data_IF_987553753449
#
_entry.id   IF_987553753449
#
_cell.length_a   1.000
_cell.length_b   1.000
_cell.length_c   1.000
_cell.angle_alpha   90.00
_cell.angle_beta   90.00
_cell.angle_gamma   90.00
#
_symmetry.space_group_name_H-M   'P 1'
#
loop_
_entity.id
_entity.type
_entity.pdbx_description
1 polymer ?
#
# COMPACT_ATOMS: atom_id res chain seq x y z
N UNK A 1 -38.85 -81.35 31.38
CA UNK A 1 -38.92 -80.33 32.16
C UNK A 1 -37.16 -79.20 31.10
N UNK A 2 -37.49 -78.91 30.18
CA UNK A 2 -36.13 -78.20 29.75
C UNK A 2 -36.80 -76.53 30.14
N UNK A 3 -35.61 -75.76 30.95
CA UNK A 3 -35.08 -74.93 31.25
C UNK A 3 -34.61 -73.86 30.93
N UNK A 4 -35.25 -72.82 30.37
CA UNK A 4 -34.30 -71.69 29.34
C UNK A 4 -33.25 -70.90 30.13
N UNK A 5 -32.43 -70.67 29.11
CA UNK A 5 -30.96 -69.93 29.83
C UNK A 5 -30.92 -68.86 28.35
N UNK A 6 -31.68 -67.73 28.60
CA UNK A 6 -31.41 -66.73 27.29
C UNK A 6 -31.96 -65.70 27.74
N UNK A 7 -31.79 -64.91 29.15
CA UNK A 7 -31.60 -63.87 29.26
C UNK A 7 -30.93 -63.39 29.73
N UNK A 8 -29.17 -63.60 29.84
CA UNK A 8 -28.25 -62.39 30.72
C UNK A 8 -27.11 -61.82 29.69
N UNK A 9 -27.10 -61.93 28.06
CA UNK A 9 -26.11 -61.44 27.25
C UNK A 9 -26.93 -60.09 26.21
N UNK A 10 -27.57 -59.18 27.30
CA UNK A 10 -28.19 -58.07 26.55
C UNK A 10 -27.83 -56.53 27.07
N UNK A 11 -26.50 -56.96 28.13
CA UNK A 11 -26.41 -55.60 28.84
C UNK A 11 -24.92 -55.07 28.81
N UNK A 12 -24.46 -55.65 27.57
CA UNK A 12 -22.55 -54.88 27.89
C UNK A 12 -22.49 -54.39 26.95
N UNK A 13 -23.18 -54.20 25.43
CA UNK A 13 -22.74 -53.45 24.24
C UNK A 13 -23.18 -52.11 24.46
N UNK A 14 -23.48 -51.20 25.04
CA UNK A 14 -24.03 -50.12 25.32
C UNK A 14 -22.98 -48.75 26.11
N UNK A 15 -21.88 -49.31 26.24
CA UNK A 15 -20.84 -48.35 27.25
C UNK A 15 -19.78 -47.88 26.17
N UNK A 16 -19.65 -48.46 24.98
CA UNK A 16 -18.07 -48.66 24.30
C UNK A 16 -18.25 -47.05 23.27
N UNK A 17 -19.56 -46.84 23.58
CA UNK A 17 -19.81 -45.42 22.46
C UNK A 17 -19.81 -43.66 22.63
N UNK A 18 -18.70 -43.55 23.86
CA UNK A 18 -19.06 -42.45 24.23
C UNK A 18 -18.05 -41.96 24.50
N UNK A 19 -16.84 -42.07 24.17
CA UNK A 19 -15.24 -41.88 24.43
C UNK A 19 -14.34 -41.00 23.39
N UNK A 20 -15.10 -40.53 21.98
CA UNK A 20 -14.46 -39.91 20.77
C UNK A 20 -15.17 -38.65 20.50
N UNK A 21 -15.63 -38.05 21.51
CA UNK A 21 -15.91 -36.65 21.59
C UNK A 21 -15.28 -35.66 22.47
N UNK A 22 -14.58 -35.30 21.71
CA UNK A 22 -13.82 -33.90 21.85
C UNK A 22 -12.36 -34.25 22.52
N UNK A 23 -11.50 -34.24 21.09
CA UNK A 23 -10.32 -33.44 21.72
C UNK A 23 -10.09 -32.55 20.43
N UNK A 24 -10.44 -31.57 19.88
CA UNK A 24 -10.10 -30.29 19.12
C UNK A 24 -9.97 -29.48 20.33
N UNK A 25 -8.50 -29.86 20.31
CA UNK A 25 -7.62 -28.68 20.79
C UNK A 25 -7.36 -27.90 19.78
N UNK A 26 -8.32 -26.59 19.70
CA UNK A 26 -7.48 -25.41 19.65
C UNK A 26 -6.33 -25.32 20.00
N UNK A 27 -5.68 -25.61 18.81
CA UNK A 27 -3.76 -25.16 18.54
C UNK A 27 -3.52 -23.65 18.66
N UNK A 28 -3.55 -23.86 20.08
CA UNK A 28 -3.25 -22.00 20.13
C UNK A 28 -1.76 -22.25 19.12
N UNK A 29 -1.95 -21.67 17.97
CA UNK A 29 -1.15 -21.35 16.89
C UNK A 29 0.18 -20.68 17.39
N UNK A 30 1.46 -21.21 17.98
CA UNK A 30 2.34 -20.42 18.53
C UNK A 30 3.22 -19.63 17.41
N UNK A 31 1.92 -18.49 16.76
CA UNK A 31 2.67 -18.01 15.23
C UNK A 31 2.99 -16.31 15.63
N UNK A 32 4.09 -15.94 15.58
CA UNK A 32 5.18 -16.43 14.72
C UNK A 32 6.15 -17.38 15.35
N UNK A 33 6.82 -18.38 14.74
CA UNK A 33 7.80 -19.18 15.17
C UNK A 33 8.83 -19.20 14.47
N UNK A 34 8.63 -17.87 13.45
CA UNK A 34 9.75 -18.03 12.52
C UNK A 34 10.22 -16.55 11.54
N UNK A 35 10.98 -16.42 10.93
CA UNK A 35 11.21 -14.88 11.03
C UNK A 35 9.98 -14.54 9.53
N UNK A 36 8.96 -13.17 9.51
CA UNK A 36 8.26 -13.05 8.43
C UNK A 36 8.77 -12.23 7.11
N UNK A 37 8.20 -11.96 6.45
CA UNK A 37 8.91 -11.17 5.18
C UNK A 37 8.04 -10.60 4.67
N UNK A 38 8.50 -9.09 4.90
CA UNK A 38 7.58 -7.96 4.13
C UNK A 38 7.59 -8.14 2.62
N UNK A 39 7.48 -8.26 1.43
CA UNK A 39 7.27 -8.03 0.16
C UNK A 39 6.85 -6.29 -0.45
N UNK A 40 8.08 -5.76 -0.84
CA UNK A 40 7.76 -4.06 -0.72
C UNK A 40 7.72 -4.24 -2.52
N UNK A 41 6.73 -3.72 -3.35
CA UNK A 41 6.76 -3.74 -5.11
C UNK A 41 7.63 -2.42 -4.97
N UNK A 42 8.41 -1.82 -4.67
CA UNK A 42 9.18 -0.24 -5.01
C UNK A 42 10.40 -0.74 -4.33
N UNK A 43 11.42 0.02 -4.79
CA UNK A 43 12.75 -0.08 -4.65
C UNK A 43 13.63 0.96 -3.55
N UNK A 44 14.18 0.22 -2.65
CA UNK A 44 14.51 1.02 -1.52
C UNK A 44 14.71 2.29 -0.86
N UNK A 45 13.72 3.16 -0.33
CA UNK A 45 13.80 4.30 0.11
C UNK A 45 12.62 5.25 -0.58
N UNK A 46 12.06 4.18 -1.27
CA UNK A 46 10.54 4.83 -1.60
C UNK A 46 9.52 4.81 -0.63
N UNK A 47 8.65 5.46 -0.58
CA UNK A 47 7.34 5.89 0.82
C UNK A 47 6.83 4.46 1.13
N UNK A 48 6.61 3.75 0.51
CA UNK A 48 6.21 2.05 1.05
C UNK A 48 7.43 1.43 1.75
N UNK A 49 8.45 1.55 0.96
CA UNK A 49 9.56 0.77 2.21
C UNK A 49 10.26 1.51 3.21
N UNK A 50 10.33 2.64 3.11
CA UNK A 50 10.04 3.37 4.52
C UNK A 50 9.02 3.22 5.27
N UNK A 51 7.56 2.77 5.24
CA UNK A 51 6.89 2.70 6.21
C UNK A 51 6.77 0.98 6.62
N UNK A 52 7.25 0.45 5.72
CA UNK A 52 7.08 -1.20 6.05
C UNK A 52 8.46 -1.27 6.90
N UNK A 53 10.10 -0.40 6.73
CA UNK A 53 10.67 -0.75 7.55
C UNK A 53 10.21 0.47 8.62
N UNK A 54 9.62 0.96 9.09
CA UNK A 54 8.95 1.76 10.50
C UNK A 54 8.01 1.10 10.89
N UNK A 55 7.45 0.78 10.84
CA UNK A 55 5.97 -0.35 10.86
C UNK A 55 6.79 -1.86 11.67
N UNK A 56 8.03 -2.55 10.12
CA UNK A 56 8.35 -3.67 10.75
C UNK A 56 8.83 -3.92 11.84
N UNK A 57 9.89 -2.83 11.87
CA UNK A 57 10.77 -2.74 13.32
C UNK A 57 9.77 -2.93 14.79
N UNK A 58 8.88 -2.05 14.66
CA UNK A 58 7.87 -2.35 15.85
C UNK A 58 7.64 -3.36 16.21
N UNK A 59 6.66 -4.13 14.94
CA UNK A 59 6.48 -5.34 15.04
C UNK A 59 7.06 -6.30 15.13
N UNK A 60 8.20 -6.77 14.82
CA UNK A 60 9.44 -7.52 14.75
C UNK A 60 9.90 -7.20 16.66
N UNK A 61 10.10 -6.41 16.91
CA UNK A 61 10.02 -6.51 18.74
C UNK A 61 8.50 -7.01 19.19
N UNK A 62 6.98 -6.86 18.78
CA UNK A 62 6.44 -7.23 19.85
C UNK A 62 6.40 -8.84 19.31
N UNK A 63 6.10 -9.44 18.30
CA UNK A 63 6.09 -10.28 18.18
C UNK A 63 7.35 -11.53 17.91
N UNK A 64 9.05 -10.53 18.39
CA UNK A 64 9.80 -11.45 19.02
C UNK A 64 10.25 -12.08 17.95
N UNK A 65 9.84 -11.84 16.60
CA UNK A 65 10.39 -12.31 15.16
C UNK A 65 10.99 -11.05 14.66
N UNK A 66 12.48 -11.49 13.82
CA UNK A 66 12.42 -10.61 12.80
C UNK A 66 11.62 -10.47 11.37
N UNK A 67 11.37 -9.28 10.98
CA UNK A 67 10.59 -9.20 9.59
C UNK A 67 11.93 -8.93 8.82
N UNK A 68 11.87 -9.10 7.74
CA UNK A 68 12.73 -8.99 6.93
C UNK A 68 12.08 -8.39 5.45
N UNK A 69 12.28 -7.41 5.37
CA UNK A 69 12.25 -6.64 3.82
C UNK A 69 13.14 -7.10 2.64
N UNK A 70 12.06 -7.60 1.85
CA UNK A 70 12.61 -8.01 0.75
C UNK A 70 11.69 -6.99 -0.68
N UNK A 71 12.51 -5.91 -1.12
CA UNK A 71 12.39 -5.14 -2.32
C UNK A 71 12.10 -6.19 -3.16
N UNK A 72 10.91 -5.94 -4.15
CA UNK A 72 10.48 -6.77 -5.53
C UNK A 72 10.15 -5.83 -6.26
N UNK A 73 10.62 -4.49 -7.15
CA UNK A 73 10.25 -3.79 -7.82
C UNK A 73 9.97 -3.97 -9.22
N UNK A 74 8.72 -3.60 -9.89
CA UNK A 74 8.30 -3.82 -11.41
C UNK A 74 6.76 -3.74 -11.91
N UNK A 75 6.52 -3.39 -12.86
CA UNK A 75 5.07 -3.58 -12.98
C UNK A 75 4.04 -2.89 -12.15
N UNK A 76 4.24 -1.76 -11.27
CA UNK A 76 3.65 -1.19 -10.68
C UNK A 76 3.23 -1.78 -9.65
N UNK A 77 4.06 -2.90 -9.15
CA UNK A 77 3.89 -3.53 -7.77
C UNK A 77 3.19 -5.05 -8.35
N UNK A 78 2.42 -5.08 -9.50
CA UNK A 78 1.70 -6.33 -9.99
C UNK A 78 2.70 -7.60 -9.64
N UNK A 79 4.20 -7.69 -9.91
CA UNK A 79 4.80 -8.86 -9.66
C UNK A 79 5.12 -9.33 -8.59
N UNK A 80 5.23 -8.37 -7.56
CA UNK A 80 5.18 -8.67 -6.16
C UNK A 80 4.07 -8.97 -5.33
N UNK A 81 2.67 -8.55 -5.97
CA UNK A 81 1.35 -9.23 -5.25
C UNK A 81 1.05 -10.19 -5.89
N UNK A 82 1.59 -10.83 -7.10
CA UNK A 82 1.70 -11.85 -7.72
C UNK A 82 2.37 -13.17 -7.07
N UNK A 83 3.74 -13.26 -6.69
CA UNK A 83 4.31 -13.49 -5.23
C UNK A 83 3.85 -13.71 -4.09
N UNK A 84 3.21 -12.44 -3.80
CA UNK A 84 2.64 -13.28 -2.24
C UNK A 84 1.44 -14.08 -2.53
N UNK A 85 0.74 -13.68 -3.60
CA UNK A 85 -0.92 -13.93 -4.12
C UNK A 85 -0.88 -16.05 -3.97
N UNK A 86 0.54 -16.36 -4.23
CA UNK A 86 1.01 -17.60 -4.41
C UNK A 86 1.81 -18.16 -3.49
N UNK A 87 2.12 -17.63 -2.93
CA UNK A 87 2.63 -18.07 -1.34
C UNK A 87 2.23 -18.71 -0.53
N UNK A 88 2.31 -19.75 0.35
CA UNK A 88 2.08 -20.23 1.69
C UNK A 88 1.11 -19.57 2.42
N UNK A 89 -0.44 -19.81 2.75
CA UNK A 89 -1.36 -18.87 3.75
C UNK A 89 -1.13 -19.02 4.57
N UNK A 90 0.15 -19.31 5.34
CA UNK A 90 1.00 -18.98 6.50
C UNK A 90 1.00 -17.94 7.61
N UNK A 91 0.84 -16.82 6.73
CA UNK A 91 1.31 -15.59 7.63
C UNK A 91 2.58 -15.00 7.63
N UNK A 92 3.84 -16.05 7.23
CA UNK A 92 4.96 -15.31 7.03
C UNK A 92 5.59 -14.57 6.03
N UNK A 93 4.77 -14.45 4.47
CA UNK A 93 4.99 -14.02 3.50
C UNK A 93 3.69 -12.51 3.19
N UNK A 94 4.09 -11.18 3.42
CA UNK A 94 3.20 -10.47 3.61
C UNK A 94 3.66 -9.81 2.61
N UNK A 95 2.81 -8.85 1.69
CA UNK A 95 2.60 -7.60 0.92
C UNK A 95 2.66 -6.60 1.63
N UNK A 96 3.53 -5.92 1.33
CA UNK A 96 2.99 -3.99 1.78
C UNK A 96 3.22 -3.18 0.31
N UNK A 97 1.61 -3.09 0.12
CA UNK A 97 1.78 -2.45 -0.87
C UNK A 97 1.16 -0.50 -0.77
N UNK A 98 1.41 -0.19 -1.89
CA UNK A 98 0.34 1.32 -1.77
C UNK A 98 -0.84 1.34 -2.34
N UNK A 99 -1.27 2.32 -2.33
CA UNK A 99 -3.18 2.54 -2.97
C UNK A 99 -2.98 2.04 -4.94
N UNK A 100 -2.09 2.12 -5.19
CA UNK A 100 -1.58 1.23 -6.74
C UNK A 100 -1.76 -0.29 -6.87
N UNK A 101 -2.11 -0.64 -5.75
CA UNK A 101 -2.93 -2.33 -5.55
C UNK A 101 -4.56 -1.78 -6.07
N UNK A 102 -4.75 -0.91 -5.48
CA UNK A 102 -6.42 -1.04 -6.11
C UNK A 102 -6.38 -0.48 -7.38
N UNK A 103 -5.17 0.00 -8.07
CA UNK A 103 -5.57 0.49 -9.38
C UNK A 103 -5.38 -0.46 -10.87
N UNK A 104 -4.05 -1.47 -9.93
CA UNK A 104 -3.48 -2.63 -10.95
C UNK A 104 -4.68 -3.31 -11.69
N UNK A 105 -5.84 -3.84 -10.87
CA UNK A 105 -6.94 -4.70 -11.82
C UNK A 105 -7.58 -3.67 -13.20
N UNK A 106 -7.36 -2.57 -13.05
CA UNK A 106 -7.81 -1.28 -13.78
C UNK A 106 -7.34 -1.13 -15.10
N UNK A 107 -5.70 -1.69 -14.89
CA UNK A 107 -4.84 -1.02 -16.06
C UNK A 107 -4.22 -2.33 -16.69
N UNK A 108 -4.21 -3.57 -16.26
CA UNK A 108 -3.27 -4.66 -16.33
C UNK A 108 -4.01 -5.86 -16.50
N UNK A 109 -4.39 -6.02 -17.69
CA UNK A 109 -5.59 -6.86 -18.59
C UNK A 109 -5.05 -8.38 -17.72
N UNK A 110 -4.23 -8.65 -18.25
CA UNK A 110 -3.58 -10.24 -17.95
C UNK A 110 -2.86 -9.88 -16.82
N UNK A 111 -3.09 -9.51 -15.46
CA UNK A 111 -2.92 -10.29 -13.75
C UNK A 111 -2.84 -11.95 -13.68
N UNK A 112 -1.64 -12.06 -13.26
CA UNK A 112 -1.75 -13.60 -12.88
C UNK A 112 -2.01 -13.74 -11.82
N UNK A 113 -2.90 -12.97 -11.08
CA UNK A 113 -3.92 -13.19 -9.66
C UNK A 113 -4.88 -12.73 -9.76
N UNK A 114 -5.90 -12.60 -8.66
CA UNK A 114 -7.16 -11.64 -8.48
C UNK A 114 -6.63 -10.88 -7.40
N UNK A 115 -7.10 -9.14 -7.76
CA UNK A 115 -6.68 -8.63 -6.32
C UNK A 115 -7.67 -8.99 -5.20
N UNK A 116 -8.90 -9.52 -5.78
CA UNK A 116 -9.92 -9.69 -4.38
C UNK A 116 -10.46 -11.21 -3.71
N UNK A 117 -9.82 -12.02 -4.60
CA UNK A 117 -9.80 -13.47 -4.89
C UNK A 117 -8.66 -13.89 -3.76
N UNK A 118 -7.47 -13.70 -4.53
CA UNK A 118 -6.29 -14.22 -4.25
C UNK A 118 -5.45 -13.19 -2.99
N UNK A 119 -6.05 -12.19 -2.84
CA UNK A 119 -5.28 -11.49 -1.44
C UNK A 119 -6.37 -10.54 -0.45
N UNK A 120 -6.08 -10.78 0.39
CA UNK A 120 -6.97 -9.98 1.64
C UNK A 120 -5.92 -9.15 2.56
N UNK A 121 -6.99 -7.71 2.71
CA UNK A 121 -6.18 -6.83 3.30
C UNK A 121 -5.94 -7.29 4.85
N UNK A 122 -5.08 -6.96 5.82
CA UNK A 122 -4.84 -7.30 6.84
C UNK A 122 -4.93 -5.75 7.99
N UNK A 123 -4.27 -4.27 6.96
CA UNK A 123 -4.61 -3.33 7.91
C UNK A 123 -4.26 -2.16 6.92
N UNK A 124 -4.28 -1.06 6.96
CA UNK A 124 -3.90 0.29 5.95
C UNK A 124 -2.66 0.79 7.57
N UNK A 125 -1.51 0.64 7.21
CA UNK A 125 -0.13 1.35 7.74
C UNK A 125 -0.52 2.79 7.74
N UNK A 126 -0.31 3.25 6.68
CA UNK A 126 0.42 4.83 6.89
C UNK A 126 -0.90 5.45 5.69
N UNK A 127 -1.02 6.63 5.74
CA UNK A 127 -1.51 7.89 4.88
C UNK A 127 -0.23 8.59 4.77
N UNK A 128 -0.21 8.92 3.68
CA UNK A 128 1.46 9.88 2.84
C UNK A 128 0.84 10.74 2.06
N UNK A 129 0.73 11.89 2.31
CA UNK A 129 0.94 13.12 1.02
C UNK A 129 2.00 12.96 -0.25
N UNK A 130 1.62 12.81 -0.96
CA UNK A 130 2.01 13.01 -2.41
C UNK A 130 2.54 14.73 -2.36
N UNK A 131 3.76 15.28 -2.55
CA UNK A 131 4.29 16.45 -2.90
C UNK A 131 4.43 16.53 -4.37
N UNK A 132 3.62 17.48 -4.93
CA UNK A 132 3.79 17.98 -6.75
C UNK A 132 5.25 18.51 -6.36
N UNK A 133 6.69 18.04 -6.80
CA UNK A 133 8.07 18.80 -6.83
C UNK A 133 8.59 18.74 -8.26
N UNK A 134 9.25 19.87 -8.18
CA UNK A 134 10.38 20.03 -9.41
C UNK A 134 11.79 20.47 -9.06
N UNK A 135 12.06 20.54 -10.27
CA UNK A 135 13.87 21.05 -10.15
C UNK A 135 13.09 22.81 -9.80
N UNK A 136 14.05 23.38 -8.62
CA UNK A 136 15.00 24.96 -8.98
C UNK A 136 15.29 25.48 -10.06
N UNK A 137 15.92 24.60 -10.90
CA UNK A 137 16.51 25.26 -12.24
C UNK A 137 15.57 25.18 -13.20
N UNK A 138 13.87 25.05 -12.84
CA UNK A 138 12.62 25.17 -13.98
C UNK A 138 12.21 26.76 -13.75
N UNK A 139 12.33 27.35 -12.65
CA UNK A 139 12.53 28.77 -12.13
C UNK A 139 10.96 28.21 -12.08
N UNK A 140 9.67 27.55 -11.69
CA UNK A 140 9.14 27.35 -11.70
C UNK A 140 8.18 27.51 -10.03
N UNK A 141 7.51 28.23 -9.44
CA UNK A 141 7.03 28.78 -7.86
C UNK A 141 5.50 28.25 -7.70
N UNK A 142 4.52 27.93 -8.82
CA UNK A 142 3.54 27.77 -8.49
C UNK A 142 2.71 26.70 -9.20
N UNK A 143 2.33 25.98 -8.87
CA UNK A 143 1.23 24.65 -9.68
C UNK A 143 0.82 25.27 -10.96
N UNK A 144 0.27 26.83 -10.34
CA UNK A 144 0.01 27.98 -12.24
C UNK A 144 0.80 27.56 -13.39
N UNK A 145 2.12 27.77 -12.48
CA UNK A 145 3.39 28.29 -13.48
C UNK A 145 3.73 26.60 -14.36
N UNK A 146 3.01 25.61 -13.79
CA UNK A 146 3.50 24.03 -14.76
C UNK A 146 2.12 24.30 -15.31
N UNK A 147 0.79 24.29 -14.74
CA UNK A 147 -0.31 24.41 -15.53
C UNK A 147 -0.16 25.18 -16.79
N UNK A 148 0.19 26.21 -16.82
CA UNK A 148 0.50 27.32 -17.76
C UNK A 148 1.45 26.64 -18.89
N UNK A 149 2.57 26.81 -18.31
CA UNK A 149 3.56 25.85 -19.46
C UNK A 149 3.36 24.68 -20.21
N UNK A 150 2.07 23.78 -19.60
CA UNK A 150 1.66 22.41 -20.28
C UNK A 150 0.93 22.90 -20.85
N UNK A 151 -0.15 23.47 -21.21
CA UNK A 151 -1.39 24.40 -21.91
C UNK A 151 -0.84 24.87 -22.87
N UNK A 152 0.17 25.49 -22.93
CA UNK A 152 1.56 26.61 -23.96
C UNK A 152 1.82 25.34 -24.73
N UNK A 153 2.51 24.33 -24.21
CA UNK A 153 2.79 23.18 -24.96
C UNK A 153 2.50 22.02 -24.61
N UNK A 154 1.37 21.17 -25.34
CA UNK A 154 0.87 20.15 -25.26
C UNK A 154 1.77 19.12 -25.67
N UNK A 155 1.84 17.58 -24.33
CA UNK A 155 2.70 16.76 -24.65
C UNK A 155 4.02 16.96 -24.72
N UNK A 156 4.69 18.24 -24.75
CA UNK A 156 6.17 18.88 -24.38
C UNK A 156 6.73 18.21 -23.05
N UNK A 157 5.99 18.36 -22.10
CA UNK A 157 6.42 18.20 -20.65
C UNK A 157 6.53 16.79 -20.54
N UNK A 158 7.62 16.40 -19.50
CA UNK A 158 7.50 15.06 -18.77
C UNK A 158 7.18 14.85 -17.33
N UNK A 159 6.27 14.07 -17.10
CA UNK A 159 6.23 13.74 -15.26
C UNK A 159 7.00 12.33 -15.03
N UNK A 160 7.84 12.23 -14.12
CA UNK A 160 7.75 11.01 -13.36
C UNK A 160 6.79 10.00 -12.63
N UNK A 161 6.86 8.97 -12.41
CA UNK A 161 6.20 8.09 -11.54
C UNK A 161 6.99 7.03 -10.87
N UNK A 162 6.72 6.05 -10.08
CA UNK A 162 7.45 4.82 -9.71
C UNK A 162 6.79 3.86 -10.30
N UNK A 163 6.44 3.97 -11.35
CA UNK A 163 6.21 3.05 -12.35
C UNK A 163 4.93 3.35 -12.71
N UNK A 164 4.54 2.77 -13.88
CA UNK A 164 2.71 1.85 -14.40
C UNK A 164 1.81 0.99 -13.53
N UNK A 165 0.76 2.13 -13.09
CA UNK A 165 -0.16 1.10 -12.18
C UNK A 165 0.42 2.17 -10.82
N UNK A 166 1.69 2.33 -10.45
CA UNK A 166 1.78 3.07 -8.59
C UNK A 166 0.78 4.23 -8.56
N UNK A 167 1.03 4.45 -7.26
CA UNK A 167 -0.19 5.82 -7.01
C UNK A 167 0.44 6.86 -7.06
N UNK A 168 1.23 7.01 -7.42
CA UNK A 168 2.21 8.57 -7.69
C UNK A 168 2.09 8.43 -9.79
N UNK A 169 1.57 7.61 -9.97
CA UNK A 169 1.03 7.58 -11.66
C UNK A 169 -0.37 7.74 -11.53
N UNK A 170 -1.08 7.29 -11.06
CA UNK A 170 -2.52 7.29 -10.56
C UNK A 170 -2.83 8.68 -9.95
N UNK A 171 -2.14 9.58 -9.08
CA UNK A 171 -1.82 10.93 -8.45
C UNK A 171 -1.97 11.98 -10.16
N UNK A 172 -0.94 11.85 -10.26
CA UNK A 172 -0.28 12.30 -11.54
C UNK A 172 -1.37 12.11 -12.86
N UNK A 173 -2.38 11.43 -13.39
CA UNK A 173 -2.86 11.40 -14.05
C UNK A 173 -4.25 12.11 -13.81
N UNK A 174 -5.02 11.86 -12.49
CA UNK A 174 -5.90 12.33 -11.92
C UNK A 174 -5.73 14.33 -11.73
N UNK A 175 -4.36 14.52 -11.79
CA UNK A 175 -4.19 15.91 -11.72
C UNK A 175 -3.97 16.74 -13.04
N UNK A 176 -3.51 15.47 -14.05
CA UNK A 176 -3.82 16.17 -15.54
C UNK A 176 -4.90 15.95 -16.33
N UNK A 177 -6.19 15.24 -15.54
CA UNK A 177 -7.23 15.44 -16.23
C UNK A 177 -8.27 16.69 -15.55
N UNK A 178 -8.06 16.96 -14.17
CA UNK A 178 -8.42 18.23 -13.79
C UNK A 178 -8.19 19.48 -14.46
N UNK A 179 -6.81 19.35 -14.39
CA UNK A 179 -6.05 20.31 -15.04
C UNK A 179 -6.06 20.84 -16.14
N UNK A 180 -6.69 20.10 -16.79
CA UNK A 180 -6.61 19.54 -18.85
C UNK A 180 -5.29 19.94 -19.40
N UNK A 181 -4.14 19.81 -18.78
CA UNK A 181 -2.84 19.54 -19.44
C UNK A 181 -2.45 18.01 -19.44
N UNK A 182 -1.62 18.28 -21.16
CA UNK A 182 -1.26 16.96 -21.43
C UNK A 182 0.22 16.89 -21.07
N UNK A 183 0.91 16.00 -20.38
CA UNK A 183 1.96 15.52 -20.18
C UNK A 183 2.24 14.15 -20.30
N UNK A 184 3.48 13.84 -20.98
CA UNK A 184 4.32 12.51 -20.68
C UNK A 184 4.38 11.78 -20.05
N UNK A 185 4.35 10.53 -19.47
CA UNK A 185 4.82 9.81 -18.59
C UNK A 185 6.08 8.99 -18.93
N UNK A 186 6.90 9.02 -17.80
CA UNK A 186 8.34 8.28 -18.20
C UNK A 186 7.96 7.38 -16.25
N UNK A 187 8.30 6.17 -16.65
CA UNK A 187 8.05 5.28 -15.31
C UNK A 187 9.60 4.65 -14.80
N UNK A 188 9.07 4.79 -13.38
CA UNK A 188 10.58 4.31 -12.77
C UNK A 188 10.62 3.08 -11.90
N UNK A 189 11.37 2.07 -11.38
CA UNK A 189 11.01 1.49 -10.46
C UNK A 189 11.08 1.37 -9.37
N UNK A 190 11.08 3.41 -8.82
CA UNK A 190 10.45 3.59 -7.29
C UNK A 190 10.74 5.10 -7.40
N UNK A 191 10.69 5.57 -6.41
CA UNK A 191 10.74 7.21 -6.00
C UNK A 191 12.10 7.81 -6.09
N UNK A 192 13.25 6.71 -5.70
CA UNK A 192 14.38 7.17 -5.72
C UNK A 192 15.05 8.19 -7.07
N UNK A 193 14.79 7.06 -8.08
CA UNK A 193 15.33 6.94 -9.37
C UNK A 193 14.20 8.11 -9.93
N UNK A 194 13.20 8.36 -10.10
CA UNK A 194 12.01 9.54 -9.86
C UNK A 194 12.76 10.92 -9.82
N UNK A 195 12.79 10.76 -8.55
CA UNK A 195 13.31 11.97 -7.68
C UNK A 195 14.42 12.48 -8.53
N UNK A 196 15.89 11.69 -8.37
CA UNK A 196 16.79 11.80 -8.86
C UNK A 196 16.87 12.19 -10.52
N UNK A 197 15.94 12.05 -11.35
CA UNK A 197 15.75 12.26 -12.70
C UNK A 197 14.89 13.81 -12.75
N UNK A 198 14.46 14.51 -11.47
CA UNK A 198 13.50 15.48 -11.84
C UNK A 198 14.59 16.49 -11.17
N UNK A 199 15.71 15.99 -10.41
CA UNK A 199 16.68 17.19 -9.71
C UNK A 199 17.45 17.06 -11.17
N UNK A 200 17.87 16.51 -12.16
CA UNK A 200 18.74 16.57 -12.87
C UNK A 200 18.39 16.95 -13.95
N UNK A 201 16.92 17.40 -13.76
CA UNK A 201 15.84 18.43 -14.81
C UNK A 201 15.65 17.75 -16.19
N UNK A 202 15.54 16.52 -16.27
CA UNK A 202 15.33 15.56 -17.27
C UNK A 202 13.80 14.98 -17.36
N UNK A 203 12.85 14.90 -16.13
CA UNK A 203 11.42 15.10 -16.08
C UNK A 203 11.44 16.39 -15.22
N UNK A 204 10.56 16.78 -15.47
CA UNK A 204 9.55 18.26 -15.63
C UNK A 204 8.84 18.49 -13.71
N UNK A 205 8.10 17.29 -13.40
CA UNK A 205 7.79 17.45 -12.30
C UNK A 205 7.40 15.65 -11.62
N UNK A 206 6.89 15.65 -10.62
CA UNK A 206 6.61 14.13 -10.22
C UNK A 206 5.90 15.10 -8.62
N UNK A 207 4.66 14.07 -8.57
CA UNK A 207 4.11 13.70 -7.10
C UNK A 207 4.37 12.68 -6.30
N UNK A 208 5.62 13.00 -5.53
CA UNK A 208 6.31 12.37 -4.94
C UNK A 208 5.98 11.93 -3.21
N UNK A 209 5.95 10.78 -2.83
CA UNK A 209 5.12 10.15 -1.46
C UNK A 209 6.35 11.87 -0.70
N UNK A 210 5.65 12.24 0.11
CA UNK A 210 6.14 13.05 1.34
C UNK A 210 7.73 12.93 2.08
N UNK A 211 7.34 11.42 2.02
CA UNK A 211 8.33 10.75 2.89
C UNK A 211 9.97 10.29 2.08
N UNK A 212 9.68 10.46 1.45
CA UNK A 212 10.82 10.49 0.40
C UNK A 212 11.52 11.85 -0.37
N UNK A 213 10.64 12.88 -0.45
CA UNK A 213 11.15 14.00 -0.94
C UNK A 213 11.46 15.30 -0.30
N UNK A 214 10.73 15.16 1.15
CA UNK A 214 10.94 16.01 2.30
C UNK A 214 12.58 16.14 2.79
N UNK A 215 13.36 15.75 2.89
CA UNK A 215 15.14 15.66 3.08
C UNK A 215 15.49 16.72 2.23
N UNK A 216 14.60 16.08 0.76
CA UNK A 216 15.33 16.95 -0.81
C UNK A 216 14.60 18.22 -1.03
N UNK A 217 13.70 18.63 -0.25
CA UNK A 217 12.96 19.93 -0.07
C UNK A 217 13.73 21.23 0.57
N UNK A 218 13.95 20.47 1.49
CA UNK A 218 14.61 20.64 2.79
C UNK A 218 15.94 21.42 2.69
N UNK A 219 16.92 20.32 1.72
CA UNK A 219 18.53 20.93 0.87
C UNK A 219 18.37 22.09 0.10
N UNK A 220 16.93 22.02 -0.20
CA UNK A 220 17.04 22.47 -1.65
C UNK A 220 17.15 22.27 -2.94
N UNK A 221 17.01 20.89 -2.96
CA UNK A 221 17.47 20.31 -4.00
C UNK A 221 16.40 20.06 -5.02
N UNK A 222 15.25 20.32 -4.28
CA UNK A 222 13.87 19.95 -4.81
C UNK A 222 12.76 21.27 -4.26
N UNK A 223 12.27 21.68 -5.12
CA UNK A 223 10.61 22.80 -4.98
C UNK A 223 9.89 22.30 -4.91
N UNK A 224 8.97 22.43 -3.50
CA UNK A 224 8.10 21.79 -3.64
C UNK A 224 6.71 22.94 -3.90
N UNK A 225 5.58 22.60 -5.05
CA UNK A 225 5.09 23.36 -5.35
C UNK A 225 3.18 23.33 -4.31
N UNK A 226 2.92 22.09 -4.49
CA UNK A 226 1.39 21.75 -3.41
C UNK A 226 1.55 20.40 -2.48
N UNK A 227 0.94 19.90 -2.12
CA UNK A 227 0.83 18.51 -1.49
C UNK A 227 -0.76 18.28 -2.27
N UNK A 228 -1.02 16.85 -2.71
CA UNK A 228 -2.18 16.38 -2.95
C UNK A 228 -3.40 16.12 -2.68
N UNK A 229 -3.02 16.17 -0.91
CA UNK A 229 -4.08 15.37 0.27
C UNK A 229 -5.49 16.94 0.13
N UNK A 230 -6.61 16.58 0.87
CA UNK A 230 -7.62 17.40 1.05
C UNK A 230 -7.09 18.28 1.84
N UNK A 231 -6.05 18.54 2.64
CA UNK A 231 -5.26 19.37 3.86
C UNK A 231 -4.04 19.67 3.65
N UNK A 232 -3.37 20.55 3.82
CA UNK A 232 -1.77 20.91 3.90
C UNK A 232 -0.95 20.13 5.07
N UNK A 233 -0.27 19.75 4.63
CA UNK A 233 0.86 19.03 5.87
C UNK A 233 1.52 19.44 6.71
N UNK A 234 1.24 19.15 8.12
CA UNK A 234 2.07 20.15 8.70
C UNK A 234 3.98 20.04 9.18
N UNK A 235 4.19 19.02 7.93
CA UNK A 235 5.52 19.36 7.58
C UNK A 235 6.11 20.25 7.02
N UNK A 236 5.42 20.83 6.02
CA UNK A 236 4.94 21.42 4.85
C UNK A 236 3.56 22.85 4.96
N UNK A 237 3.83 23.58 5.92
CA UNK A 237 2.68 24.37 6.62
C UNK A 237 2.48 25.75 5.50
N UNK A 238 3.55 25.75 4.80
CA UNK A 238 3.37 27.04 3.73
C UNK A 238 3.47 26.64 2.39
N UNK A 239 3.00 24.87 1.81
CA UNK A 239 3.00 24.51 0.66
C UNK A 239 1.29 24.28 0.49
N UNK A 240 0.74 25.03 -0.20
CA UNK A 240 -0.81 24.59 -0.61
C UNK A 240 -1.17 23.14 -0.93
N UNK A 241 -2.19 22.61 -0.87
CA UNK A 241 -2.93 21.66 -1.49
C UNK A 241 -2.97 22.26 -2.95
N UNK A 242 -2.62 20.97 -3.87
CA UNK A 242 -3.65 21.08 -4.85
C UNK A 242 -5.05 21.88 -5.67
N UNK A 243 -5.50 21.60 -4.27
CA UNK A 243 -6.95 22.30 -5.01
C UNK A 243 -6.98 23.92 -4.32
N UNK A 244 -5.72 24.11 -3.53
CA UNK A 244 -5.88 25.63 -2.92
C UNK A 244 -5.17 26.56 -4.28
N UNK A 245 -4.53 25.36 -5.06
CA UNK A 245 -3.42 25.81 -6.10
C UNK A 245 -4.15 26.42 -6.89
N UNK A 246 -5.51 25.89 -7.52
CA UNK A 246 -6.57 26.09 -8.68
C UNK A 246 -7.13 24.64 -9.34
N UNK A 247 -6.55 23.73 -9.16
CA UNK A 247 -6.82 22.83 -9.24
C UNK A 247 -7.92 21.77 -8.66
N UNK A 248 -9.42 21.87 -8.94
CA UNK A 248 -10.34 21.57 -8.23
C UNK A 248 -10.42 20.21 -8.43
N UNK A 249 -11.08 18.74 -7.58
CA UNK A 249 -10.98 17.56 -7.46
C UNK A 249 -9.50 16.56 -7.59
N UNK A 250 -8.73 17.42 -7.67
CA UNK A 250 -7.12 16.78 -8.30
C UNK A 250 -6.73 16.30 -6.76
N UNK A 251 -7.39 16.52 -5.26
CA UNK A 251 -6.98 15.66 -4.25
C UNK A 251 -7.00 14.06 -4.15
N UNK A 252 -5.74 13.82 -3.48
CA UNK A 252 -5.63 12.01 -4.05
C UNK A 252 -4.84 11.99 -2.43
N UNK A 253 -5.42 11.23 -1.78
CA UNK A 253 -4.73 9.82 -0.86
C UNK A 253 -3.85 9.16 -1.00
N UNK A 254 -2.34 9.26 -1.09
CA UNK A 254 -1.81 8.11 -0.83
C UNK A 254 -1.58 7.11 -0.01
N UNK A 255 -1.99 5.76 -0.07
CA UNK A 255 -1.91 4.92 1.37
C UNK A 255 -0.75 3.50 1.21
N UNK A 256 -0.55 3.26 2.23
CA UNK A 256 0.14 2.19 2.16
C UNK A 256 -0.25 1.07 3.58
N UNK A 257 -0.54 -0.03 3.01
CA UNK A 257 -1.41 -1.44 3.63
C UNK A 257 -0.63 -2.42 3.67
N UNK A 258 -0.82 -3.55 4.62
CA UNK A 258 -0.70 -4.47 4.56
C UNK A 258 -1.48 -5.67 4.26
N UNK A 259 -1.11 -6.27 3.25
CA UNK A 259 -2.22 -7.30 2.86
C UNK A 259 -1.12 -8.93 2.87
N UNK A 260 -2.05 -10.03 2.64
CA UNK A 260 -2.02 -11.70 3.18
C UNK A 260 -2.73 -12.36 2.00
N UNK A 261 -2.08 -13.30 1.72
CA UNK A 261 -2.93 -14.28 0.54
C UNK A 261 -4.39 -14.74 1.57
N UNK A 262 -5.21 -14.60 0.47
CA UNK A 262 -6.59 -14.73 0.96
C UNK A 262 -7.18 -15.96 1.77
N UNK A 263 -6.52 -16.99 1.49
CA UNK A 263 -7.02 -18.11 2.16
C UNK A 263 -5.43 -18.01 3.63
N UNK A 264 -5.08 -17.09 4.15
CA UNK A 264 -3.99 -17.09 5.50
C UNK A 264 -5.51 -17.04 6.70
N UNK A 265 -5.53 -18.15 7.42
CA UNK A 265 -6.47 -18.39 8.46
C UNK A 265 -6.88 -16.84 9.36
N UNK A 266 -8.15 -16.76 9.66
CA UNK A 266 -8.57 -15.75 10.00
C UNK A 266 -7.58 -15.27 11.55
N UNK A 267 -7.48 -16.25 12.09
CA UNK A 267 -7.17 -16.34 13.52
C UNK A 267 -5.53 -15.22 13.22
N UNK A 268 -4.73 -15.85 12.13
CA UNK A 268 -3.51 -15.41 12.23
C UNK A 268 -4.21 -13.68 11.41
N UNK A 269 -4.51 -13.66 10.92
CA UNK A 269 -5.13 -12.31 9.94
C UNK A 269 -5.28 -11.12 11.46
N UNK A 270 -6.37 -11.49 12.30
CA UNK A 270 -6.86 -10.74 13.18
C UNK A 270 -5.08 -10.79 14.12
N UNK A 271 -4.35 -11.36 14.26
CA UNK A 271 -3.13 -11.80 15.28
C UNK A 271 -2.03 -10.16 14.92
N UNK A 272 -2.01 -10.82 13.02
CA UNK A 272 -1.20 -9.41 12.29
C UNK A 272 -2.02 -8.25 12.66
N UNK A 273 -3.16 -8.12 12.22
CA UNK A 273 -3.82 -6.65 12.20
C UNK A 273 -3.66 -6.46 13.45
N UNK A 274 -3.70 -6.81 14.66
CA UNK A 274 -3.57 -6.34 16.22
C UNK A 274 -2.19 -6.02 16.71
N UNK A 275 -1.28 -6.28 16.28
CA UNK A 275 0.18 -6.31 16.19
C UNK A 275 0.54 -5.12 15.31
N UNK A 276 0.16 -4.95 13.98
CA UNK A 276 0.24 -3.80 13.27
C UNK A 276 -0.29 -2.40 13.99
N UNK A 277 -1.68 -2.69 14.91
CA UNK A 277 -2.20 -1.61 15.83
C UNK A 277 -1.74 -1.41 16.53
N UNK A 278 -0.97 -2.00 17.47
CA UNK A 278 0.23 -2.19 18.74
C UNK A 278 0.93 -0.96 18.15
N UNK A 279 1.87 -1.59 17.16
CA UNK A 279 2.91 -0.85 16.50
C UNK A 279 2.32 0.43 16.13
N UNK A 280 1.26 0.89 15.36
CA UNK A 280 0.96 2.32 15.10
C UNK A 280 0.32 3.02 16.18
N UNK A 281 -0.26 2.27 17.10
CA UNK A 281 -0.64 3.43 18.60
C UNK A 281 0.96 3.74 19.22
N UNK A 282 2.01 3.14 19.30
CA UNK A 282 3.33 3.58 19.78
C UNK A 282 3.40 4.96 19.76
N UNK A 283 4.13 5.64 20.32
CA UNK A 283 4.92 6.88 20.83
C UNK A 283 6.00 7.03 19.63
N UNK A 284 6.98 5.91 19.37
CA UNK A 284 7.96 5.92 18.45
C UNK A 284 7.87 6.02 16.81
N UNK A 285 6.79 4.79 16.62
CA UNK A 285 6.08 5.16 15.67
C UNK A 285 5.42 6.19 14.52
N UNK A 286 4.30 6.19 15.62
CA UNK A 286 3.84 7.75 15.67
C UNK A 286 4.87 8.99 14.70
N UNK A 287 5.81 9.36 16.09
CA UNK A 287 6.75 10.47 16.02
C UNK A 287 7.85 10.16 14.57
N UNK A 288 7.93 8.46 14.32
CA UNK A 288 9.01 8.36 12.95
C UNK A 288 7.94 8.82 11.83
N UNK A 289 6.64 8.15 11.71
CA UNK A 289 5.78 8.84 10.90
C UNK A 289 5.46 10.44 10.31
N UNK A 290 5.67 10.79 11.74
CA UNK A 290 4.69 12.25 11.52
C UNK A 290 6.30 12.97 10.45
N UNK A 291 7.91 12.66 11.42
CA UNK A 291 8.78 13.32 10.85
C UNK A 291 8.89 12.83 9.38
N UNK A 292 8.04 12.34 8.58
CA UNK A 292 8.22 11.98 7.13
C UNK A 292 6.99 12.53 6.73
N UNK A 293 5.93 13.17 7.58
CA UNK A 293 5.08 13.44 6.79
C UNK A 293 3.91 12.53 6.56
N UNK A 294 3.85 11.50 6.89
CA UNK A 294 3.20 10.20 7.24
C UNK A 294 2.14 10.45 8.43
N UNK A 295 0.76 10.05 8.52
CA UNK A 295 -0.24 9.56 9.56
C UNK A 295 -0.70 8.18 9.43
N UNK A 296 -0.46 7.50 11.07
CA UNK A 296 -0.78 5.81 11.23
C UNK A 296 -2.05 5.90 10.37
N UNK A 297 -2.73 5.12 9.94
CA UNK A 297 -3.97 4.61 9.23
C UNK A 297 -4.60 3.51 9.60
N UNK A 298 -4.78 3.56 10.63
CA UNK A 298 -5.38 1.95 12.00
C UNK A 298 -6.31 1.43 10.91
N UNK A 299 -7.06 0.44 10.40
CA UNK A 299 -8.09 -0.26 9.85
C UNK A 299 -8.70 -1.42 10.56
N UNK A 300 -9.52 -2.17 10.81
CA UNK A 300 -9.75 -3.59 10.96
C UNK A 300 -9.71 -4.23 9.33
N UNK A 301 -9.55 -5.53 9.66
CA UNK A 301 -9.53 -6.14 8.14
C UNK A 301 -10.44 -6.18 7.10
N UNK A 302 -11.43 -5.90 7.94
CA UNK A 302 -13.08 -5.78 7.02
C UNK A 302 -13.58 -4.30 6.61
N UNK A 303 -13.07 -3.51 7.62
CA UNK A 303 -12.84 -2.12 7.33
C UNK A 303 -12.29 -1.99 5.89
N UNK A 304 -10.40 -2.78 6.25
CA UNK A 304 -9.66 -2.49 5.18
C UNK A 304 -9.96 -2.64 3.79
N UNK A 305 -10.80 -4.30 3.67
CA UNK A 305 -11.14 -4.80 2.33
C UNK A 305 -12.28 -3.98 1.74
N UNK A 306 -12.77 -3.37 2.40
CA UNK A 306 -13.99 -2.48 2.26
C UNK A 306 -13.56 -1.35 1.61
N UNK A 307 -12.57 -0.72 2.15
CA UNK A 307 -12.07 0.31 1.49
C UNK A 307 -11.56 0.00 0.06
N UNK A 308 -10.39 -1.22 0.36
CA UNK A 308 -9.71 -1.21 -1.28
C UNK A 308 -10.92 -1.71 -2.44
N UNK A 309 -12.01 -2.05 -2.17
CA UNK A 309 -12.86 -2.27 -3.11
C UNK A 309 -13.44 -1.22 -3.21
N UNK A 310 -13.57 -0.14 -2.54
CA UNK A 310 -14.19 1.26 -2.88
C UNK A 310 -12.93 2.32 -3.65
N UNK A 311 -11.82 2.44 -2.87
CA UNK A 311 -10.33 2.73 -4.05
C UNK A 311 -10.65 2.31 -5.35
N UNK A 312 -10.50 0.95 -5.70
CA UNK A 312 -10.53 -0.10 -6.93
C UNK A 312 -11.66 0.84 -7.93
N UNK A 313 -12.54 0.81 -7.21
CA UNK A 313 -14.20 1.52 -8.02
C UNK A 313 -13.62 2.94 -8.50
N UNK A 314 -12.94 3.64 -7.48
CA UNK A 314 -12.37 5.09 -7.98
C UNK A 314 -11.22 5.13 -8.78
N UNK A 315 -10.45 3.98 -8.66
CA UNK A 315 -8.79 4.29 -9.33
C UNK A 315 -9.35 3.85 -11.17
N UNK A 316 -10.97 2.94 -11.10
CA UNK A 316 -11.19 2.51 -12.56
C UNK A 316 -11.85 3.37 -12.94
N UNK A 317 -12.38 4.87 -12.80
CA UNK A 317 -13.01 5.79 -12.97
C UNK A 317 -11.61 6.71 -13.80
N UNK A 318 -10.77 6.98 -12.33
CA UNK A 318 -9.69 7.89 -13.32
C UNK A 318 -8.90 6.97 -14.58
N UNK A 319 -8.64 5.24 -13.91
CA UNK A 319 -7.95 4.77 -15.66
C UNK A 319 -8.74 4.85 -16.48
N UNK A 320 -10.13 4.99 -16.75
CA UNK A 320 -10.96 5.01 -17.70
C UNK A 320 -10.40 6.25 -18.78
N UNK A 321 -10.98 7.04 -17.44
CA UNK A 321 -10.91 8.70 -18.34
C UNK A 321 -9.40 9.20 -19.04
N UNK A 322 -8.64 8.60 -18.23
CA UNK A 322 -7.39 8.75 -18.39
C UNK A 322 -6.67 7.98 -19.26
N UNK A 323 -7.43 6.99 -20.05
CA UNK A 323 -7.21 5.91 -20.99
C UNK A 323 -5.46 5.12 -20.72
N UNK A 324 -5.89 4.82 -19.41
CA UNK A 324 -4.28 4.27 -18.98
C UNK A 324 -4.80 2.80 -19.56
N UNK A 325 -3.56 1.71 -19.83
CA UNK A 325 -3.58 0.44 -20.15
C UNK A 325 -2.16 -0.04 -20.47
N UNK A 326 -1.93 -0.63 -19.66
CA UNK A 326 -0.23 -1.73 -19.59
C UNK A 326 -0.59 -2.87 -20.73
N UNK A 327 0.57 -1.95 -21.76
CA UNK A 327 0.88 -3.02 -22.42
C UNK A 327 1.46 -4.42 -22.10
#
# INVERSE_FOLDING_TARGET
>A
MKQDTSFKMRRWTFLIALSFAGWVQAQSSNFPQKPLKFIVPFTAGSGTDIVARTVGDAMSKSLGQPIVIENKPGAGGTIAAAQVAKSEPDGYTLLIHSSGHALNPAIYPNLSYDTTKDLTGVTPLASLPNVMVVSPARGWKTVADVVAAAKANPGKFNYASAGMGSATHLNAEKFKLQAGIDAVHVPFKGTPEALSDVIGGRNDWFFAPLSSALPLIRDGKLQALAVSTPQRNAALPQVPTTVEAGVAGSDYVFWVGMIAPAATPAAIIRQLNEEAMKALASADVKERLNKLGADPMPMSPESFNAFIRSEMNAAAVIARAAGLKAN
#
